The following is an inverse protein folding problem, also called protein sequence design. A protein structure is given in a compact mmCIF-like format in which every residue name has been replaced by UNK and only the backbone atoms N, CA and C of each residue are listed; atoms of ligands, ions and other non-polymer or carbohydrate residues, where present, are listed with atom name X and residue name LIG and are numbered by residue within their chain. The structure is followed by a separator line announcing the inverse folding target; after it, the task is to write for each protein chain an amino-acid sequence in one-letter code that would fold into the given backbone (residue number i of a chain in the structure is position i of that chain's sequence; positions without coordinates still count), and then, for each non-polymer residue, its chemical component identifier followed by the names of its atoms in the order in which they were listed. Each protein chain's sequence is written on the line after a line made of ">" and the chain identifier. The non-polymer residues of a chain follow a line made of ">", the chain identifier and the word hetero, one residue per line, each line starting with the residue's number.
data_IF_881901521031
#
_entry.id   IF_881901521031
#
_cell.length_a   1.000
_cell.length_b   1.000
_cell.length_c   1.000
_cell.angle_alpha   90.00
_cell.angle_beta   90.00
_cell.angle_gamma   90.00
#
_symmetry.space_group_name_H-M   'P 1'
#
loop_
_entity.id
_entity.type
_entity.pdbx_description
1 polymer ?
#
# COMPACT_ATOMS: atom_id res chain seq x y z
N UNK A 1 -31.81 28.12 -41.81
CA UNK A 1 -32.29 27.24 -40.83
C UNK A 1 -31.08 25.90 -41.12
N UNK A 2 -30.71 25.90 -40.33
CA UNK A 2 -29.93 24.38 -39.66
C UNK A 2 -29.08 23.88 -40.39
N UNK A 3 -27.68 23.69 -40.06
CA UNK A 3 -27.10 22.29 -38.63
C UNK A 3 -25.90 23.28 -37.75
N UNK A 4 -26.20 23.52 -36.33
CA UNK A 4 -24.55 23.21 -36.55
C UNK A 4 -24.40 21.77 -35.77
N UNK A 5 -23.28 20.82 -35.92
CA UNK A 5 -23.16 19.68 -35.43
C UNK A 5 -22.21 20.07 -34.88
N UNK A 6 -22.14 20.23 -32.98
CA UNK A 6 -21.00 20.05 -32.18
C UNK A 6 -20.49 18.32 -32.13
N UNK A 7 -19.30 17.97 -32.61
CA UNK A 7 -18.73 16.53 -32.37
C UNK A 7 -17.79 16.99 -30.54
N UNK A 8 -18.59 17.07 -29.52
CA UNK A 8 -17.87 16.55 -28.71
C UNK A 8 -17.79 15.14 -28.14
N UNK A 9 -16.40 14.77 -29.04
CA UNK A 9 -15.86 13.53 -28.52
C UNK A 9 -15.39 13.50 -27.21
N UNK A 10 -16.24 13.01 -26.36
CA UNK A 10 -16.04 12.60 -25.03
C UNK A 10 -14.85 11.80 -24.60
N UNK A 11 -13.51 11.99 -24.41
CA UNK A 11 -12.21 11.23 -23.83
C UNK A 11 -12.75 10.68 -22.77
N UNK A 12 -13.33 9.22 -22.99
CA UNK A 12 -13.39 8.25 -21.88
C UNK A 12 -11.75 7.84 -21.10
N UNK A 13 -11.34 8.32 -20.54
CA UNK A 13 -10.13 8.08 -19.97
C UNK A 13 -10.71 6.50 -19.42
N UNK A 14 -10.12 5.46 -19.82
CA UNK A 14 -10.48 4.03 -19.10
C UNK A 14 -9.11 4.50 -18.21
N UNK A 15 -9.54 4.51 -17.17
CA UNK A 15 -9.02 3.98 -15.31
C UNK A 15 -8.86 3.09 -15.30
N UNK A 16 -7.75 2.17 -16.15
CA UNK A 16 -7.66 0.88 -16.02
C UNK A 16 -7.04 0.39 -14.63
N UNK A 17 -8.14 -0.53 -13.70
CA UNK A 17 -8.07 -0.77 -12.54
C UNK A 17 -6.26 -1.23 -12.71
N UNK A 18 -4.87 -0.78 -12.52
CA UNK A 18 -3.77 -1.05 -12.22
C UNK A 18 -4.22 -2.32 -10.62
N UNK A 19 -3.62 -3.65 -10.94
CA UNK A 19 -3.73 -4.52 -9.85
C UNK A 19 -2.07 -4.23 -9.53
N UNK A 20 -2.62 -4.01 -7.74
CA UNK A 20 -1.42 -3.17 -7.30
C UNK A 20 -0.34 -4.33 -7.32
N UNK A 21 0.65 -4.39 -8.10
CA UNK A 21 1.61 -5.24 -7.90
C UNK A 21 2.84 -5.07 -6.98
N UNK A 22 3.34 -5.83 -6.61
CA UNK A 22 4.28 -6.37 -5.58
C UNK A 22 5.53 -5.52 -6.11
N UNK A 23 5.79 -4.68 -5.13
CA UNK A 23 7.32 -3.45 -5.35
C UNK A 23 7.95 -3.70 -4.60
N UNK A 24 9.00 -4.85 -3.99
CA UNK A 24 10.12 -4.81 -3.28
C UNK A 24 10.88 -4.13 -3.48
N UNK A 25 11.93 -3.42 -4.75
CA UNK A 25 12.83 -3.05 -4.80
C UNK A 25 12.09 -1.26 -4.20
N UNK A 26 11.47 -0.70 -4.55
CA UNK A 26 10.50 0.39 -4.32
C UNK A 26 10.69 0.28 -2.80
N UNK A 27 10.18 -1.05 -2.17
CA UNK A 27 9.86 -0.74 -0.89
C UNK A 27 11.31 -0.40 0.06
N UNK A 28 11.72 -1.45 0.17
CA UNK A 28 13.29 -1.36 0.44
C UNK A 28 13.78 -0.14 0.27
N UNK A 29 14.16 0.60 -0.88
CA UNK A 29 13.94 2.36 -1.23
C UNK A 29 13.30 3.09 -0.27
N UNK A 30 11.96 3.01 -0.33
CA UNK A 30 11.55 3.96 0.50
C UNK A 30 11.37 3.84 2.08
N UNK A 31 12.31 2.66 2.83
CA UNK A 31 12.44 2.37 3.52
C UNK A 31 13.41 2.71 4.59
N UNK A 32 14.41 3.55 3.75
CA UNK A 32 15.40 4.12 3.96
C UNK A 32 15.01 5.68 4.20
N UNK A 33 13.70 5.92 3.85
CA UNK A 33 13.51 7.63 4.52
C UNK A 33 12.61 7.17 5.89
N UNK A 34 13.11 7.59 7.11
CA UNK A 34 12.51 7.67 8.07
C UNK A 34 11.91 8.24 8.47
N UNK A 35 11.03 8.68 7.69
CA UNK A 35 9.41 9.45 7.73
C UNK A 35 8.65 7.97 7.44
N UNK A 36 9.22 6.72 6.63
CA UNK A 36 8.33 6.01 5.52
C UNK A 36 7.88 5.02 7.14
N UNK A 37 6.75 4.85 7.00
CA UNK A 37 6.09 3.07 7.88
C UNK A 37 5.81 2.03 7.25
N UNK A 38 6.30 0.99 7.56
CA UNK A 38 6.34 -0.41 7.49
C UNK A 38 4.96 -0.75 8.29
N UNK A 39 3.90 -1.44 7.32
CA UNK A 39 2.56 -1.68 8.02
C UNK A 39 2.41 -3.43 7.94
N UNK A 40 2.30 -4.07 8.67
CA UNK A 40 2.22 -5.74 8.91
C UNK A 40 0.90 -5.67 8.92
N UNK A 41 0.30 -6.03 7.68
CA UNK A 41 -1.36 -5.93 7.33
C UNK A 41 -1.77 -7.37 8.02
N UNK A 42 -1.57 -8.29 9.01
CA UNK A 42 -1.75 -9.49 9.11
C UNK A 42 -3.07 -9.33 10.26
N UNK A 43 -2.89 -10.44 10.89
CA UNK A 43 -3.86 -10.43 12.42
C UNK A 43 -2.90 -9.96 13.00
N UNK A 44 -3.14 -9.78 14.40
CA UNK A 44 -2.34 -9.63 15.54
C UNK A 44 -1.64 -10.72 15.91
N UNK A 45 -2.53 -11.82 16.09
CA UNK A 45 -1.72 -13.06 16.19
C UNK A 45 -0.62 -13.80 15.29
N UNK A 46 -0.76 -13.55 14.09
CA UNK A 46 0.28 -13.72 12.85
C UNK A 46 1.42 -12.56 13.41
N UNK A 47 1.50 -11.58 13.90
CA UNK A 47 2.66 -10.26 14.34
C UNK A 47 3.06 -10.39 15.31
N UNK A 48 2.12 -11.07 16.76
CA UNK A 48 2.71 -11.58 17.62
C UNK A 48 4.09 -12.46 17.49
N UNK A 49 4.04 -14.07 16.93
CA UNK A 49 4.47 -14.58 16.39
C UNK A 49 5.63 -14.23 15.73
N UNK A 50 5.62 -13.26 15.12
CA UNK A 50 6.74 -12.54 14.56
C UNK A 50 6.39 -11.84 13.40
N UNK A 51 7.13 -10.74 13.22
CA UNK A 51 6.96 -9.36 12.34
C UNK A 51 8.47 -9.03 11.96
N UNK A 52 8.23 -7.95 11.04
CA UNK A 52 9.40 -7.71 10.31
C UNK A 52 10.09 -6.09 11.16
N UNK A 53 11.61 -5.82 11.41
CA UNK A 53 11.91 -5.15 12.35
C UNK A 53 10.98 -3.83 12.12
N UNK A 54 10.55 -2.95 13.55
CA UNK A 54 9.86 -1.94 12.98
C UNK A 54 9.11 -1.98 12.52
N UNK A 55 7.73 -3.15 12.17
CA UNK A 55 6.75 -2.76 11.50
C UNK A 55 5.70 -2.53 12.60
N UNK A 56 4.45 -1.46 12.22
CA UNK A 56 3.50 -1.59 12.81
C UNK A 56 2.24 -2.36 12.55
N UNK A 57 1.48 -3.15 13.41
CA UNK A 57 0.29 -3.94 13.01
C UNK A 57 -1.30 -3.16 12.35
N UNK A 58 -1.61 -3.41 11.69
CA UNK A 58 -2.56 -2.63 11.11
C UNK A 58 -3.59 -3.34 10.02
N UNK A 59 -4.42 -4.94 10.61
CA UNK A 59 -4.64 -5.80 10.17
C UNK A 59 -6.25 -5.04 8.77
N UNK A 60 -5.73 -5.61 7.40
CA UNK A 60 -6.21 -5.61 6.06
C UNK A 60 -7.68 -5.14 6.74
N UNK A 61 -8.60 -5.49 7.16
CA UNK A 61 -10.00 -5.71 7.19
C UNK A 61 -10.29 -4.66 8.37
N UNK A 62 -9.29 -3.92 8.89
CA UNK A 62 -10.17 -2.78 9.75
C UNK A 62 -8.97 -1.66 9.34
N UNK A 63 -7.76 -1.35 8.55
CA UNK A 63 -7.08 -0.22 8.03
C UNK A 63 -7.96 0.64 7.57
N UNK A 64 -8.33 0.77 6.60
CA UNK A 64 -9.51 2.32 6.59
C UNK A 64 -9.89 3.36 7.66
N UNK A 65 -10.64 2.11 8.63
CA UNK A 65 -10.86 2.66 9.98
C UNK A 65 -9.95 3.59 10.82
N UNK A 66 -8.74 3.22 10.95
CA UNK A 66 -7.46 3.12 12.15
C UNK A 66 -5.97 3.89 11.18
N UNK A 67 -6.32 3.74 9.93
CA UNK A 67 -5.28 4.39 9.29
C UNK A 67 -4.81 5.81 9.74
N UNK A 68 -5.97 6.29 9.69
CA UNK A 68 -6.02 8.12 10.28
C UNK A 68 -5.33 8.41 11.74
N UNK A 69 -5.08 7.24 12.31
CA UNK A 69 -4.61 7.19 14.04
C UNK A 69 -3.08 7.15 13.78
N UNK A 70 -2.29 6.59 12.71
CA UNK A 70 -0.81 6.14 12.16
C UNK A 70 -0.77 7.04 11.21
N UNK A 71 -0.69 7.32 10.74
CA UNK A 71 -0.92 8.58 9.35
C UNK A 71 -1.82 9.25 9.11
N UNK A 72 -2.19 10.39 9.60
CA UNK A 72 -2.88 11.20 9.23
C UNK A 72 -2.22 12.33 8.44
N UNK A 73 -1.09 11.83 8.15
CA UNK A 73 -0.86 12.73 6.83
C UNK A 73 -0.82 11.63 5.72
N UNK A 74 -1.84 12.04 4.70
CA UNK A 74 -1.56 11.35 3.21
C UNK A 74 -0.37 10.88 2.29
N UNK A 75 0.12 12.41 2.06
CA UNK A 75 1.30 12.24 1.99
C UNK A 75 2.63 11.16 2.35
N UNK A 76 2.53 11.02 3.43
CA UNK A 76 2.86 10.08 4.09
C UNK A 76 3.22 8.76 3.41
N UNK A 77 4.94 8.13 3.66
CA UNK A 77 5.19 6.54 2.95
C UNK A 77 4.90 5.65 3.59
N UNK A 78 3.57 4.62 2.71
CA UNK A 78 3.11 3.56 3.45
C UNK A 78 4.02 2.33 2.27
N UNK A 79 4.94 0.89 3.36
CA UNK A 79 4.94 0.06 2.99
C UNK A 79 3.96 -1.08 3.71
N UNK A 80 3.71 -1.44 2.89
CA UNK A 80 2.66 -2.36 3.52
C UNK A 80 3.32 -3.93 3.30
N UNK A 81 3.12 -4.93 4.32
CA UNK A 81 3.89 -6.50 3.96
C UNK A 81 2.15 -7.04 4.57
N UNK A 82 2.28 -8.74 4.12
CA UNK A 82 1.09 -9.41 4.71
C UNK A 82 2.07 -10.89 4.53
N UNK A 83 1.21 -12.09 4.80
CA UNK A 83 1.71 -13.50 4.72
C UNK A 83 2.01 -14.00 3.32
N UNK A 84 1.87 -13.42 2.24
CA UNK A 84 1.40 -13.59 0.93
C UNK A 84 1.06 -12.69 -0.51
N UNK A 85 1.46 -11.61 0.45
CA UNK A 85 0.91 -10.68 -0.55
C UNK A 85 -0.29 -9.87 -0.97
N UNK A 86 -1.14 -10.74 -0.95
CA UNK A 86 -2.79 -10.33 -0.90
C UNK A 86 -3.37 -9.27 -0.28
N UNK A 87 -3.39 -9.95 0.91
CA UNK A 87 -3.90 -8.51 1.86
C UNK A 87 -3.08 -7.41 1.72
N UNK A 88 -1.73 -7.29 1.52
CA UNK A 88 -1.28 -5.94 1.62
C UNK A 88 -1.65 -5.20 0.22
N UNK A 89 -2.13 -6.08 -0.96
CA UNK A 89 -2.46 -5.49 -2.17
C UNK A 89 -4.20 -5.20 -1.64
N UNK A 90 -4.78 -5.75 -0.94
CA UNK A 90 -6.10 -4.63 -0.86
C UNK A 90 -6.11 -3.75 -0.16
N UNK A 91 -5.30 -4.09 1.16
CA UNK A 91 -4.76 -2.99 1.93
C UNK A 91 -4.74 -1.59 0.98
N UNK A 92 -3.45 -1.98 0.32
CA UNK A 92 -3.18 -0.88 -0.96
C UNK A 92 -4.26 0.13 -1.49
N UNK A 93 -5.61 -0.72 -2.10
CA UNK A 93 -6.23 -0.10 -3.33
C UNK A 93 -6.98 0.66 -1.64
N UNK A 94 -7.47 0.46 -0.58
CA UNK A 94 -8.28 0.66 0.34
C UNK A 94 -7.85 1.90 0.58
N UNK A 95 -6.26 2.49 1.20
CA UNK A 95 -5.42 3.33 1.53
C UNK A 95 -5.71 4.68 0.11
N UNK A 96 -5.18 3.81 -1.18
CA UNK A 96 -5.31 5.27 -2.26
C UNK A 96 -6.98 5.54 -2.53
N UNK A 97 -7.67 4.34 -2.02
CA UNK A 97 -9.09 5.09 -2.71
C UNK A 97 -9.72 6.37 -1.20
N UNK A 98 -8.54 5.99 -0.04
CA UNK A 98 -9.07 6.90 0.89
C UNK A 98 -8.05 8.46 0.59
N UNK A 99 -7.23 8.46 -0.64
CA UNK A 99 -6.08 9.30 -0.52
C UNK A 99 -4.94 9.30 -0.19
N UNK A 100 -4.27 8.44 0.37
CA UNK A 100 -3.38 8.30 0.63
C UNK A 100 -2.18 7.85 -0.90
N UNK A 101 -1.52 8.98 -0.80
CA UNK A 101 -0.89 8.95 -2.18
C UNK A 101 0.65 7.74 -2.31
N UNK A 102 1.40 7.60 -1.59
CA UNK A 102 2.48 6.99 -1.41
C UNK A 102 1.83 5.63 -0.68
N UNK A 103 1.75 4.85 -1.00
CA UNK A 103 1.13 3.63 -0.30
C UNK A 103 1.99 2.32 -1.47
N UNK A 104 2.83 1.66 -1.16
CA UNK A 104 3.43 0.16 -1.70
C UNK A 104 3.16 -0.92 -1.24
N UNK A 105 3.05 -1.90 -1.92
CA UNK A 105 2.71 -3.50 -1.92
C UNK A 105 4.14 -3.99 -1.67
N UNK A 106 4.83 -4.59 -0.82
CA UNK A 106 5.82 -4.74 -0.69
C UNK A 106 5.87 -6.71 -0.27
N UNK A 107 4.23 -7.33 -0.85
CA UNK A 107 4.43 -8.95 -0.63
C UNK A 107 4.21 -9.45 0.90
N UNK A 108 5.46 -10.79 0.31
CA UNK A 108 4.64 -11.76 1.56
C UNK A 108 6.40 -11.48 2.56
N UNK A 109 5.92 -11.59 3.47
CA UNK A 109 6.64 -11.79 5.20
C UNK A 109 7.75 -12.54 4.89
N UNK A 110 7.91 -13.35 4.22
CA UNK A 110 8.70 -14.77 4.14
C UNK A 110 10.03 -13.88 3.18
N UNK A 111 9.41 -13.00 2.24
CA UNK A 111 10.38 -12.76 0.85
C UNK A 111 10.62 -11.82 1.54
N UNK A 112 10.37 -10.69 2.37
CA UNK A 112 11.03 -9.59 3.00
C UNK A 112 11.74 -9.53 4.08
N UNK A 113 11.53 -10.92 5.08
CA UNK A 113 12.39 -10.83 6.62
C UNK A 113 13.84 -11.40 5.98
N UNK A 114 14.67 -12.10 4.63
CA UNK A 114 15.68 -12.39 4.66
C UNK A 114 16.43 -11.06 4.21
N UNK A 115 15.35 -9.79 3.08
CA UNK A 115 15.81 -8.73 2.56
C UNK A 115 16.52 -7.78 3.81
N UNK A 116 15.54 -7.47 4.89
CA UNK A 116 15.53 -6.68 5.77
C UNK A 116 16.51 -7.14 6.94
N UNK A 117 16.89 -8.96 7.08
CA UNK A 117 18.07 -8.99 8.46
C UNK A 117 19.16 -8.93 7.58
N UNK A 118 19.63 -8.63 6.23
CA UNK A 118 20.79 -8.89 5.79
C UNK A 118 21.58 -7.13 5.45
N UNK A 119 20.68 -6.17 6.36
CA UNK A 119 21.20 -4.78 6.30
C UNK A 119 22.22 -4.44 7.64
N UNK A 120 23.14 -5.38 8.04
CA UNK A 120 24.08 -4.75 8.46
C UNK A 120 25.15 -5.45 8.16
#
# INVERSE_FOLDING_TARGET
>A
MRLAILFLAGLFTLAGAHAAEVDQAAALETLQDEDSLLIDVRSAEEFADGALPGAINLEHDRIAERIASVAPDKDRPLVLYCRSGRRSSFAQDKLQALGYSRVINAGAYDDLLPLLERGE
#
